data_IF_103004938790
#
_entry.id   IF_103004938790
#
_cell.length_a   1.000
_cell.length_b   1.000
_cell.length_c   1.000
_cell.angle_alpha   90.00
_cell.angle_beta   90.00
_cell.angle_gamma   90.00
#
_symmetry.space_group_name_H-M   'P 1'
#
loop_
_entity.id
_entity.type
_entity.pdbx_description
1 polymer ?
#
# COMPACT_ATOMS: atom_id res chain seq x y z
N UNK A 1 -19.36 -2.67 -12.25
CA UNK A 1 -18.21 -1.74 -13.02
C UNK A 1 -17.44 -2.78 -13.52
N UNK A 2 -18.20 -3.44 -14.39
CA UNK A 2 -16.95 -4.57 -15.34
C UNK A 2 -16.58 -3.84 -16.33
N UNK A 3 -15.24 -3.75 -16.50
CA UNK A 3 -14.68 -3.01 -17.84
C UNK A 3 -13.58 -4.31 -18.48
N UNK A 4 -13.24 -3.48 -19.51
CA UNK A 4 -12.89 -4.92 -20.21
C UNK A 4 -11.53 -5.23 -19.39
N UNK A 5 -10.91 -3.96 -18.43
CA UNK A 5 -9.98 -4.41 -17.46
C UNK A 5 -10.03 -4.27 -16.22
N UNK A 6 -11.45 -4.36 -15.64
CA UNK A 6 -11.83 -4.62 -13.84
C UNK A 6 -12.78 -5.83 -14.14
N UNK A 7 -12.41 -6.52 -13.48
CA UNK A 7 -13.36 -7.71 -12.75
C UNK A 7 -13.72 -7.55 -11.40
N UNK A 8 -14.89 -8.37 -11.53
CA UNK A 8 -15.42 -8.73 -10.06
C UNK A 8 -15.12 -9.97 -9.71
N UNK A 9 -14.81 -10.61 -8.44
CA UNK A 9 -15.15 -11.83 -7.82
C UNK A 9 -16.40 -11.62 -7.12
N UNK A 10 -17.26 -12.15 -7.21
CA UNK A 10 -18.59 -11.66 -6.07
C UNK A 10 -18.44 -12.04 -5.08
N UNK A 11 -18.09 -13.37 -4.74
CA UNK A 11 -18.33 -14.34 -3.26
C UNK A 11 -17.61 -13.53 -2.28
N UNK A 12 -16.27 -13.23 -2.96
CA UNK A 12 -15.18 -12.17 -1.80
C UNK A 12 -15.36 -10.51 -1.75
N UNK A 13 -16.24 -9.77 -2.87
CA UNK A 13 -16.51 -8.97 -2.95
C UNK A 13 -15.36 -8.22 -3.26
N UNK A 14 -14.41 -9.17 -4.09
CA UNK A 14 -12.95 -8.48 -4.25
C UNK A 14 -13.11 -8.18 -6.11
N UNK A 15 -12.62 -6.58 -6.64
CA UNK A 15 -11.93 -6.37 -7.92
C UNK A 15 -11.01 -6.38 -8.39
N UNK A 16 -10.65 -7.08 -9.22
CA UNK A 16 -9.01 -7.23 -10.24
C UNK A 16 -8.63 -6.04 -10.92
N UNK A 17 -8.02 -5.25 -11.13
CA UNK A 17 -7.62 -4.44 -11.80
C UNK A 17 -6.53 -5.08 -12.90
N UNK A 18 -7.17 -5.34 -14.01
CA UNK A 18 -5.88 -5.55 -14.80
C UNK A 18 -4.43 -4.92 -14.89
N UNK A 19 -3.22 -5.49 -15.26
CA UNK A 19 -2.41 -4.92 -15.16
C UNK A 19 -1.68 -3.68 -16.36
N UNK A 20 -0.72 -3.24 -16.48
CA UNK A 20 -0.95 -1.91 -17.78
C UNK A 20 -2.44 -1.43 -17.31
N UNK A 21 -3.09 -1.02 -16.81
CA UNK A 21 -3.94 0.18 -16.67
C UNK A 21 -3.78 1.31 -16.36
N UNK A 22 -4.94 2.23 -16.82
CA UNK A 22 -4.69 3.86 -16.15
C UNK A 22 -5.70 4.62 -15.74
N UNK A 23 -6.09 5.18 -14.72
CA UNK A 23 -7.08 6.21 -14.04
C UNK A 23 -6.57 7.23 -13.75
N UNK A 24 -7.38 8.15 -14.23
CA UNK A 24 -7.08 9.66 -14.02
C UNK A 24 -8.02 10.54 -13.01
N UNK A 25 -9.39 9.31 -12.84
CA UNK A 25 -10.32 9.95 -11.59
C UNK A 25 -9.75 9.63 -10.58
N UNK A 26 -10.47 10.07 -9.40
CA UNK A 26 -10.57 9.05 -7.93
C UNK A 26 -11.22 8.01 -7.81
N UNK A 27 -10.43 7.25 -7.39
CA UNK A 27 -10.85 5.26 -7.06
C UNK A 27 -11.46 5.49 -5.92
N UNK A 28 -12.84 5.09 -6.05
CA UNK A 28 -13.68 5.19 -4.79
C UNK A 28 -14.48 3.50 -4.70
N UNK A 29 -13.74 2.70 -3.72
CA UNK A 29 -14.31 1.16 -3.89
C UNK A 29 -14.89 0.89 -2.53
N UNK A 30 -16.23 0.62 -2.71
CA UNK A 30 -16.55 -0.37 -1.21
C UNK A 30 -16.24 -2.53 -1.97
N UNK A 31 -15.23 -2.81 -1.43
CA UNK A 31 -14.55 -4.09 -1.54
C UNK A 31 -13.74 -4.15 -1.21
N UNK A 32 -12.84 -5.12 -1.66
CA UNK A 32 -11.43 -5.56 -1.66
C UNK A 32 -10.90 -5.04 -2.99
N UNK A 33 -9.86 -5.14 -3.44
CA UNK A 33 -8.88 -4.25 -4.55
C UNK A 33 -7.83 -4.86 -4.16
N UNK A 34 -7.66 -5.36 -5.70
CA UNK A 34 -6.29 -6.41 -6.67
C UNK A 34 -5.77 -5.45 -7.48
N UNK A 35 -4.71 -4.65 -7.79
CA UNK A 35 -4.19 -4.17 -8.79
C UNK A 35 -3.50 -4.69 -9.57
N UNK A 36 -3.21 -4.89 -10.68
CA UNK A 36 -2.03 -5.53 -11.48
C UNK A 36 -1.42 -4.64 -11.55
N UNK A 37 0.66 -5.34 -12.03
CA UNK A 37 1.70 -4.55 -12.57
C UNK A 37 1.28 -3.57 -13.33
N UNK A 38 2.10 -2.70 -13.14
CA UNK A 38 2.52 -1.38 -13.85
C UNK A 38 0.95 -0.37 -13.64
N UNK A 39 0.26 -0.21 -13.31
CA UNK A 39 -0.97 0.28 -13.24
C UNK A 39 -1.09 1.62 -12.22
N UNK A 40 -1.16 2.60 -13.57
CA UNK A 40 -1.53 4.44 -12.79
C UNK A 40 -2.16 5.01 -12.53
N UNK A 41 -2.50 5.08 -11.03
CA UNK A 41 -3.61 6.50 -10.69
C UNK A 41 -3.17 7.57 -10.80
N UNK A 42 -3.55 8.38 -11.20
CA UNK A 42 -3.62 10.14 -11.36
C UNK A 42 -4.33 10.47 -9.63
N UNK A 43 -4.98 10.14 -9.01
CA UNK A 43 -6.02 10.61 -8.26
C UNK A 43 -5.72 9.77 -7.01
N UNK A 44 -5.95 10.07 -5.29
CA UNK A 44 -6.16 9.21 -4.07
C UNK A 44 -7.13 7.80 -4.83
N UNK A 45 -6.49 6.83 -4.36
CA UNK A 45 -7.20 5.69 -3.72
C UNK A 45 -7.83 5.27 -2.66
N UNK A 46 -9.13 4.72 -2.83
CA UNK A 46 -9.53 5.30 -1.63
C UNK A 46 -10.51 3.48 -1.82
N UNK A 47 -9.95 2.16 -0.52
CA UNK A 47 -10.91 1.42 -0.55
C UNK A 47 -11.84 0.96 0.47
N UNK A 48 -12.85 0.41 0.96
CA UNK A 48 -13.53 0.03 1.99
C UNK A 48 -12.58 -1.18 2.96
N UNK A 49 -12.55 -2.17 1.60
CA UNK A 49 -11.65 -3.51 2.50
C UNK A 49 -10.01 -3.35 2.19
N UNK A 50 -9.56 -4.52 1.63
CA UNK A 50 -8.21 -5.00 1.68
C UNK A 50 -7.58 -4.70 0.10
N UNK A 51 -6.95 -3.86 -0.27
CA UNK A 51 -5.78 -3.42 -0.94
C UNK A 51 -4.58 -4.01 -1.26
N UNK A 52 -4.49 -4.79 -2.51
CA UNK A 52 -3.32 -4.79 -2.87
C UNK A 52 -2.43 -4.52 -4.18
N UNK A 53 -1.88 -4.03 -4.08
CA UNK A 53 -0.95 -3.17 -5.05
C UNK A 53 0.21 -4.43 -5.40
N UNK A 54 0.30 -5.01 -6.65
CA UNK A 54 1.30 -5.29 -7.53
C UNK A 54 2.79 -4.90 -7.71
N UNK A 55 3.38 -4.75 -8.32
CA UNK A 55 4.48 -4.33 -8.51
C UNK A 55 4.39 -3.39 -9.80
N UNK A 56 5.51 -1.80 -9.56
CA UNK A 56 5.69 -1.59 -10.23
C UNK A 56 3.92 -0.34 -10.49
N UNK A 57 3.47 -0.14 -9.55
CA UNK A 57 2.00 0.43 -9.18
C UNK A 57 2.15 2.16 -8.77
N UNK A 58 2.25 2.96 -9.72
CA UNK A 58 2.27 4.41 -9.29
C UNK A 58 1.14 5.17 -8.75
N UNK A 59 0.80 5.81 -7.75
CA UNK A 59 0.10 6.28 -7.22
C UNK A 59 -0.01 8.30 -6.82
N UNK A 60 -0.26 8.98 -7.30
CA UNK A 60 -0.26 10.48 -7.46
C UNK A 60 -0.74 10.98 -6.38
N UNK A 61 -1.92 10.75 -5.93
CA UNK A 61 -2.72 11.13 -4.45
C UNK A 61 -1.96 10.01 -3.34
N UNK A 62 -2.58 9.95 -2.28
CA UNK A 62 -2.69 8.91 -1.15
C UNK A 62 -3.31 7.77 -1.10
N UNK A 63 -3.09 7.06 -0.51
CA UNK A 63 -4.00 5.56 -0.68
C UNK A 63 -4.70 5.82 0.85
N UNK A 64 -5.94 5.20 0.92
CA UNK A 64 -6.62 4.67 2.46
C UNK A 64 -7.62 3.42 2.06
N UNK A 65 -7.22 2.27 3.08
CA UNK A 65 -7.82 1.09 3.10
C UNK A 65 -8.14 0.13 4.18
N UNK A 66 -8.26 -0.42 4.96
CA UNK A 66 -8.39 -1.46 5.94
C UNK A 66 -7.31 -2.21 6.17
N UNK A 67 -7.18 -2.92 4.91
CA UNK A 67 -5.83 -3.18 4.42
C UNK A 67 -4.96 -3.31 3.73
N UNK A 68 -3.65 -2.40 3.70
CA UNK A 68 -2.53 -2.43 2.38
C UNK A 68 -1.88 -3.47 2.25
N UNK A 69 -1.24 -3.70 1.34
CA UNK A 69 0.18 -4.14 0.68
C UNK A 69 0.55 -3.59 -0.45
N UNK A 70 1.70 -2.68 -0.62
CA UNK A 70 1.78 -1.81 -1.65
C UNK A 70 3.03 -3.14 -1.76
N UNK A 71 2.93 -2.99 -3.15
CA UNK A 71 3.78 -3.56 -3.83
C UNK A 71 5.23 -3.05 -4.26
N UNK A 72 6.25 -4.40 -4.29
CA UNK A 72 7.66 -3.61 -5.00
C UNK A 72 7.60 -2.97 -5.50
N UNK A 73 8.48 -2.14 -5.82
CA UNK A 73 9.12 -0.76 -6.80
C UNK A 73 7.42 0.15 -6.74
N UNK A 74 6.73 0.48 -6.06
CA UNK A 74 5.35 0.84 -6.20
C UNK A 74 5.75 2.16 -5.67
N UNK A 75 4.93 3.38 -6.57
CA UNK A 75 5.04 4.84 -5.66
C UNK A 75 3.88 4.87 -5.12
N UNK A 76 3.82 6.05 -4.46
CA UNK A 76 2.69 6.59 -3.48
C UNK A 76 3.24 8.04 -3.63
N UNK A 77 3.03 9.37 -3.92
CA UNK A 77 3.14 10.33 -4.18
C UNK A 77 2.46 11.37 -2.82
N UNK A 78 1.89 10.67 -1.99
CA UNK A 78 0.97 10.74 -1.02
C UNK A 78 1.23 10.26 0.13
N UNK A 79 0.52 9.91 1.43
CA UNK A 79 0.84 9.49 2.08
C UNK A 79 -0.12 8.06 2.23
N UNK A 80 -0.28 7.29 3.15
CA UNK A 80 -1.12 5.42 3.31
C UNK A 80 -1.48 5.54 4.78
N UNK A 81 -2.68 5.78 4.30
CA UNK A 81 -3.61 5.24 5.96
C UNK A 81 -4.31 4.03 5.99
N UNK A 82 -3.80 3.12 6.79
CA UNK A 82 -5.01 1.64 7.11
C UNK A 82 -5.63 2.14 8.37
N UNK A 83 -6.76 1.12 8.02
CA UNK A 83 -7.42 0.83 9.66
C UNK A 83 -6.99 -0.35 10.27
N UNK A 84 -6.23 -1.32 9.44
CA UNK A 84 -5.34 -2.37 10.30
C UNK A 84 -4.05 -2.34 9.50
N UNK A 85 -3.20 -3.10 9.22
CA UNK A 85 -2.12 -3.74 8.85
C UNK A 85 -1.96 -2.83 7.41
N UNK A 86 -0.50 -2.67 7.55
CA UNK A 86 0.28 -1.83 6.44
C UNK A 86 1.44 -2.74 5.84
N UNK A 87 1.31 -3.89 4.83
CA UNK A 87 3.22 -4.31 4.39
C UNK A 87 3.27 -3.32 3.60
N UNK A 88 4.88 -2.79 3.21
CA UNK A 88 5.39 -2.19 2.13
C UNK A 88 6.16 -3.08 1.33
N UNK A 89 6.35 -3.29 0.43
CA UNK A 89 7.29 -4.39 -0.49
C UNK A 89 8.65 -3.59 -0.86
N UNK A 90 9.58 -4.56 -1.11
CA UNK A 90 11.02 -3.97 -1.73
C UNK A 90 11.39 -3.06 -2.63
N UNK A 91 11.66 -1.75 -1.98
CA UNK A 91 12.28 -0.47 -3.40
C UNK A 91 10.71 0.43 -3.22
N UNK A 92 9.40 0.05 -2.71
CA UNK A 92 8.77 1.15 -2.69
C UNK A 92 8.73 2.43 -2.02
N UNK A 93 8.39 2.97 -2.77
CA UNK A 93 8.14 5.21 -2.25
C UNK A 93 6.92 5.57 -2.03
N UNK A 94 6.64 6.04 -0.81
CA UNK A 94 5.98 7.09 -0.32
C UNK A 94 6.25 8.20 0.00
N UNK A 95 5.55 9.31 -0.81
CA UNK A 95 5.96 10.48 -0.32
C UNK A 95 5.93 11.30 0.73
N UNK A 96 4.35 10.90 1.36
CA UNK A 96 3.87 11.38 2.72
C UNK A 96 4.49 10.05 3.94
N UNK A 97 3.70 10.00 4.62
CA UNK A 97 3.63 9.07 5.83
C UNK A 97 2.85 8.06 6.07
N UNK A 98 3.01 7.04 6.85
CA UNK A 98 2.62 5.82 6.74
C UNK A 98 1.63 5.92 7.99
N UNK A 99 0.58 5.59 8.20
CA UNK A 99 -0.45 5.52 9.57
C UNK A 99 -1.23 3.86 9.41
N UNK A 100 -0.78 3.78 10.12
CA UNK A 100 -1.86 2.16 10.51
C UNK A 100 -2.47 2.08 11.58
N UNK A 101 -3.71 1.60 12.20
CA UNK A 101 -4.32 1.02 13.32
C UNK A 101 -4.07 -0.67 13.61
N UNK A 102 -2.56 -1.11 12.72
CA UNK A 102 -2.60 -2.08 13.00
C UNK A 102 -0.73 -2.24 13.60
N UNK A 103 -0.52 -3.40 12.89
CA UNK A 103 1.01 -3.78 12.54
C UNK A 103 1.42 -2.80 11.03
N UNK A 104 2.85 -2.65 11.33
CA UNK A 104 3.36 -1.98 9.76
C UNK A 104 4.63 -3.43 9.85
N UNK A 105 4.54 -3.99 8.66
CA UNK A 105 5.98 -4.09 7.93
C UNK A 105 6.61 -3.70 6.61
N UNK A 106 7.80 -3.18 6.91
CA UNK A 106 8.78 -2.53 5.52
C UNK A 106 9.71 -3.62 5.27
N UNK A 107 9.56 -3.95 4.16
CA UNK A 107 10.85 -4.74 3.69
C UNK A 107 12.29 -3.53 3.22
N UNK A 108 13.38 -4.49 2.76
CA UNK A 108 14.49 -3.41 2.62
C UNK A 108 14.11 -2.29 1.30
N UNK A 109 15.04 -1.23 1.40
CA UNK A 109 14.77 -0.45 0.74
C UNK A 109 13.39 0.55 0.49
N UNK A 110 12.63 0.64 1.32
CA UNK A 110 11.79 1.38 1.16
C UNK A 110 12.14 2.84 1.95
N UNK A 111 11.61 4.20 1.10
CA UNK A 111 11.31 5.50 1.47
C UNK A 111 10.43 5.95 1.99
N UNK A 112 9.98 6.73 3.28
CA UNK A 112 8.73 7.13 4.00
C UNK A 112 8.76 8.29 4.23
N UNK A 113 7.96 9.26 4.42
CA UNK A 113 8.04 10.39 5.44
C UNK A 113 8.13 9.34 7.00
N UNK A 114 6.93 9.88 8.64
CA UNK A 114 6.87 9.15 9.42
C UNK A 114 6.15 8.16 8.98
N UNK A 115 6.19 6.86 9.61
CA UNK A 115 5.70 5.65 9.95
C UNK A 115 5.20 5.25 11.22
N UNK A 116 3.55 5.35 11.37
CA UNK A 116 3.31 5.39 12.73
C UNK A 116 2.28 3.71 12.77
N UNK A 117 2.18 3.30 13.88
CA UNK A 117 1.72 1.86 13.56
C UNK A 117 1.33 2.23 15.93
N UNK A 118 0.10 1.60 15.40
CA UNK A 118 -0.58 1.14 17.01
C UNK A 118 -0.08 -0.40 17.28
N UNK A 119 0.11 -0.78 16.14
CA UNK A 119 0.88 -2.39 16.60
C UNK A 119 2.37 -2.13 16.26
N UNK A 120 2.88 -3.03 16.02
CA UNK A 120 4.12 -3.21 16.01
C UNK A 120 4.99 -2.65 14.70
N UNK A 121 6.09 -2.19 14.50
CA UNK A 121 6.54 -2.20 13.44
C UNK A 121 7.85 -3.22 12.92
N UNK A 122 7.54 -3.52 12.15
CA UNK A 122 8.50 -4.43 11.65
C UNK A 122 9.53 -4.22 10.57
N UNK A 123 10.78 -4.17 10.47
CA UNK A 123 11.67 -3.63 9.81
C UNK A 123 12.57 -5.00 9.26
N UNK A 124 12.86 -5.19 7.90
CA UNK A 124 13.78 -5.95 7.17
C UNK A 124 14.68 -4.94 6.82
N UNK A 125 15.82 -4.94 6.59
CA UNK A 125 17.06 -4.89 6.15
C UNK A 125 17.27 -3.06 6.43
N UNK A 126 17.70 -2.28 5.37
CA UNK A 126 17.98 -0.94 5.42
C UNK A 126 16.73 -0.46 4.88
N UNK A 127 15.94 0.54 5.51
CA UNK A 127 15.04 1.86 5.16
C UNK A 127 15.23 3.07 5.09
N UNK A 128 14.71 4.07 4.34
CA UNK A 128 14.98 5.28 4.36
C UNK A 128 13.73 6.34 4.89
N UNK A 129 13.69 6.17 6.17
CA UNK A 129 12.32 6.94 7.02
C UNK A 129 12.42 7.92 7.74
N UNK A 130 11.75 8.86 7.85
CA UNK A 130 12.06 9.74 8.67
C UNK A 130 11.69 9.74 10.41
N UNK A 131 11.38 9.06 10.57
CA UNK A 131 10.86 8.52 12.25
C UNK A 131 10.11 7.16 12.22
N UNK A 132 10.33 5.78 13.05
CA UNK A 132 9.52 5.06 13.36
C UNK A 132 8.54 5.62 14.28
N UNK A 133 7.29 5.06 14.92
CA UNK A 133 6.75 5.31 16.00
C UNK A 133 5.22 4.00 16.39
N UNK A 134 5.84 3.21 16.97
CA UNK A 134 5.64 2.20 16.77
C UNK A 134 4.78 2.02 18.52
N UNK A 135 3.49 2.11 19.01
CA UNK A 135 2.61 2.14 20.41
C UNK A 135 3.02 1.00 21.16
N UNK A 136 3.65 -0.59 20.09
CA UNK A 136 4.20 -1.92 20.75
C UNK A 136 5.28 -1.50 21.00
N UNK A 137 5.64 -2.25 20.23
CA UNK A 137 7.56 -3.01 19.77
C UNK A 137 8.16 -2.17 18.30
N UNK A 138 9.01 -1.68 17.84
CA UNK A 138 9.79 -1.92 16.87
C UNK A 138 10.94 -3.10 16.57
N UNK A 139 10.66 -3.68 15.83
CA UNK A 139 11.20 -4.94 15.54
C UNK A 139 12.16 -4.73 14.17
N UNK A 140 13.93 -4.87 14.19
CA UNK A 140 14.53 -5.11 12.78
C UNK A 140 14.70 -6.06 13.03
N UNK A 141 14.73 -6.72 11.65
CA UNK A 141 15.52 -8.13 11.42
C UNK A 141 16.35 -8.04 9.97
N UNK A 142 17.65 -8.82 10.54
CA UNK A 142 18.82 -8.69 9.31
C UNK A 142 18.04 -9.07 8.29
N UNK A 143 18.51 -8.24 6.68
CA UNK A 143 17.98 -9.00 5.48
C UNK A 143 18.80 -10.30 5.46
N UNK A 144 18.53 -11.12 4.80
CA UNK A 144 19.13 -12.97 4.86
C UNK A 144 19.51 -13.23 3.61
N UNK A 145 19.61 -12.32 2.67
CA UNK A 145 19.79 -12.23 1.01
C UNK A 145 21.47 -12.20 0.96
#
# INVERSE_FOLDING_TARGET
>A
METNFIKRHKDSNTFIIDGSSFFDEPVYLKGNLIVGDNTDFWSDLIVTGSLELRKYVAIKGSVRAANVIIGAHSTVDGGVTTKQNCTVLDHAMIGGNITAGGDVMLRPNIRAGIVGAAGNIEVTGRIYVKELRAEKKIIARKDML
#
